data_IF_194753159041
#
_entry.id   IF_194753159041
#
_cell.length_a   1.000
_cell.length_b   1.000
_cell.length_c   1.000
_cell.angle_alpha   90.00
_cell.angle_beta   90.00
_cell.angle_gamma   90.00
#
_symmetry.space_group_name_H-M   'P 1'
#
loop_
_entity.id
_entity.type
_entity.pdbx_description
1 polymer ?
#
# COMPACT_ATOMS: atom_id res chain seq x y z
N UNK A 1 7.21 -16.41 7.09
CA UNK A 1 7.50 -17.16 5.64
C UNK A 1 6.14 -17.78 5.57
N UNK A 2 4.68 -18.00 4.71
CA UNK A 2 3.96 -19.28 4.90
C UNK A 2 4.56 -19.98 2.80
N UNK A 3 3.96 -21.00 3.27
CA UNK A 3 5.06 -21.72 1.97
C UNK A 3 4.22 -21.58 0.44
N UNK A 4 2.40 -21.15 1.12
CA UNK A 4 1.62 -20.78 -0.29
C UNK A 4 1.34 -19.58 -0.91
N UNK A 5 2.41 -18.51 0.06
CA UNK A 5 2.06 -16.82 -0.62
C UNK A 5 3.01 -16.97 -1.78
N UNK A 6 3.76 -17.98 -2.49
CA UNK A 6 4.64 -17.67 -3.30
C UNK A 6 4.56 -18.41 -4.67
N UNK A 7 3.20 -18.54 -4.83
CA UNK A 7 2.73 -19.19 -6.24
C UNK A 7 3.07 -17.60 -7.26
N UNK A 8 4.43 -18.09 -8.23
CA UNK A 8 4.61 -16.46 -9.13
C UNK A 8 3.26 -16.34 -10.11
N UNK A 9 2.12 -16.71 -9.67
CA UNK A 9 0.63 -16.87 -10.66
C UNK A 9 0.05 -15.97 -9.45
N UNK A 10 0.48 -15.54 -8.12
CA UNK A 10 -0.85 -15.01 -7.46
C UNK A 10 -0.36 -13.01 -7.18
N UNK A 11 0.88 -12.93 -7.70
CA UNK A 11 0.86 -11.21 -8.08
C UNK A 11 0.59 -9.87 -6.89
N UNK A 12 0.88 -10.73 -5.25
CA UNK A 12 0.80 -10.44 -4.27
C UNK A 12 -0.52 -9.89 -4.12
N UNK A 13 -1.60 -10.51 -4.81
CA UNK A 13 -3.01 -10.44 -3.95
C UNK A 13 -2.88 -10.90 -2.90
N UNK A 14 -2.91 -11.88 -1.95
CA UNK A 14 -2.63 -12.64 -1.22
C UNK A 14 -2.48 -11.42 -0.08
N UNK A 15 -1.45 -11.56 0.27
CA UNK A 15 -0.70 -10.19 0.91
C UNK A 15 -1.81 -9.06 1.05
N UNK A 16 -1.72 -8.35 -0.20
CA UNK A 16 -2.83 -7.04 -0.62
C UNK A 16 -3.96 -6.99 0.35
N UNK A 17 -4.99 -8.38 0.36
CA UNK A 17 -5.91 -8.52 0.65
C UNK A 17 -6.00 -8.64 2.07
N UNK A 18 -5.11 -9.52 2.85
CA UNK A 18 -4.98 -9.51 4.46
C UNK A 18 -4.70 -7.88 4.79
N UNK A 19 -3.53 -6.97 3.88
CA UNK A 19 -3.46 -5.85 4.28
C UNK A 19 -4.58 -4.77 4.11
N UNK A 20 -5.45 -5.47 3.53
CA UNK A 20 -6.78 -4.76 3.48
C UNK A 20 -7.54 -4.65 4.62
N UNK A 21 -7.63 -6.11 4.98
CA UNK A 21 -8.58 -6.75 6.53
C UNK A 21 -8.10 -6.01 7.05
N UNK A 22 -6.64 -6.22 7.68
CA UNK A 22 -6.19 -5.93 8.39
C UNK A 22 -6.47 -3.97 9.09
N UNK A 23 -6.34 -3.61 8.01
CA UNK A 23 -6.43 -1.67 8.24
C UNK A 23 -8.07 -1.89 8.30
N UNK A 24 -9.00 -2.71 7.61
CA UNK A 24 -10.57 -2.81 8.62
C UNK A 24 -10.87 -3.17 10.05
N UNK A 25 -9.81 -4.19 10.21
CA UNK A 25 -10.06 -4.37 11.03
C UNK A 25 -9.34 -3.47 12.32
N UNK A 26 -8.75 -2.32 12.10
CA UNK A 26 -7.82 -1.02 12.66
C UNK A 26 -6.41 -1.79 13.44
N UNK A 27 -5.83 -2.88 13.04
CA UNK A 27 -4.80 -3.64 13.15
C UNK A 27 -3.73 -2.85 12.40
N UNK A 28 -3.07 -2.03 12.19
CA UNK A 28 -2.23 -1.09 11.49
C UNK A 28 -0.68 -1.66 11.42
N UNK A 29 -0.39 -2.61 12.78
CA UNK A 29 0.69 -3.04 12.70
C UNK A 29 0.57 -4.41 11.81
N UNK A 30 -0.14 -5.29 11.73
CA UNK A 30 -0.41 -6.02 10.92
C UNK A 30 -0.78 -5.62 9.46
N UNK A 31 -1.44 -4.92 9.05
CA UNK A 31 -1.38 -4.04 7.94
C UNK A 31 -0.18 -4.01 7.23
N UNK A 32 0.87 -2.79 8.49
CA UNK A 32 2.05 -2.56 7.66
C UNK A 32 3.01 -4.14 7.24
N UNK A 33 2.71 -4.71 8.19
CA UNK A 33 3.54 -6.44 8.13
C UNK A 33 3.23 -7.03 6.77
N UNK A 34 2.10 -6.70 6.28
CA UNK A 34 1.38 -8.13 5.19
C UNK A 34 1.78 -6.44 3.78
N UNK A 35 1.54 -5.20 3.58
CA UNK A 35 2.57 -4.57 2.65
C UNK A 35 3.53 -3.99 2.51
N UNK A 36 4.50 -4.23 3.71
CA UNK A 36 5.49 -3.90 3.23
C UNK A 36 6.69 -5.06 2.94
N UNK A 37 6.08 -6.49 3.19
CA UNK A 37 6.35 -7.63 2.00
C UNK A 37 6.31 -7.24 0.66
N UNK A 38 4.93 -6.81 0.33
CA UNK A 38 5.07 -6.50 -1.40
C UNK A 38 6.05 -5.57 -1.57
N UNK A 39 6.08 -4.41 -0.97
CA UNK A 39 7.72 -3.50 -1.09
C UNK A 39 8.71 -4.12 -1.07
N UNK A 40 8.93 -4.61 -0.91
CA UNK A 40 10.64 -5.52 -0.14
C UNK A 40 10.74 -6.83 -1.40
N UNK A 41 9.68 -7.03 -1.69
CA UNK A 41 9.53 -8.51 -2.86
C UNK A 41 9.16 -7.69 -4.12
N UNK A 42 9.73 -6.33 -4.39
CA UNK A 42 9.04 -5.76 -5.60
C UNK A 42 9.56 -6.65 -6.87
N UNK A 43 10.84 -7.08 -7.27
CA UNK A 43 11.37 -7.98 -7.90
C UNK A 43 10.38 -8.70 -8.23
N UNK A 44 9.65 -9.23 -8.19
CA UNK A 44 8.97 -10.69 -8.23
C UNK A 44 7.67 -10.20 -9.04
N UNK A 45 7.28 -8.95 -9.18
CA UNK A 45 6.44 -8.67 -10.40
C UNK A 45 6.46 -6.93 -10.37
N UNK A 46 7.63 -6.71 -11.34
CA UNK A 46 8.26 -5.45 -11.46
C UNK A 46 7.25 -4.45 -12.26
N UNK A 47 5.99 -4.95 -12.57
CA UNK A 47 4.63 -3.79 -13.88
C UNK A 47 3.18 -4.24 -13.04
N UNK A 48 3.75 -5.13 -11.85
CA UNK A 48 2.33 -5.22 -11.20
C UNK A 48 1.98 -3.80 -10.64
N UNK A 49 0.28 -3.67 -10.92
CA UNK A 49 -0.08 -2.46 -10.19
C UNK A 49 -0.35 -2.87 -8.77
N UNK A 50 -0.38 -3.98 -8.07
CA UNK A 50 -0.37 -4.16 -6.84
C UNK A 50 0.98 -3.83 -5.71
N UNK A 51 1.98 -3.44 -6.43
CA UNK A 51 3.43 -2.54 -5.80
C UNK A 51 2.49 -1.01 -5.59
N UNK A 52 2.19 0.11 -6.34
CA UNK A 52 1.67 1.07 -5.98
C UNK A 52 0.83 1.04 -4.75
N UNK A 53 -0.25 0.11 -4.89
CA UNK A 53 -1.67 0.21 -4.03
C UNK A 53 -0.54 -0.54 -2.76
N UNK A 54 0.32 -1.37 -2.84
CA UNK A 54 0.71 -1.16 -1.21
C UNK A 54 1.28 -0.25 -0.28
N UNK A 55 1.82 0.58 -1.45
CA UNK A 55 2.28 1.93 -1.11
C UNK A 55 1.19 3.02 -0.41
N UNK A 56 0.14 3.12 -0.74
CA UNK A 56 -1.74 3.50 0.15
C UNK A 56 -1.72 3.05 0.89
N UNK A 57 -1.72 1.50 0.95
CA UNK A 57 -1.72 0.65 1.89
C UNK A 57 -1.36 1.15 3.07
N UNK A 58 0.24 1.12 3.12
CA UNK A 58 1.11 1.71 4.13
C UNK A 58 0.96 2.99 4.43
N UNK A 59 0.54 3.73 3.27
CA UNK A 59 0.42 5.12 4.35
C UNK A 59 -0.90 5.53 5.04
N UNK A 60 -2.12 4.72 4.46
CA UNK A 60 -3.19 4.59 5.50
C UNK A 60 -3.06 3.61 6.87
N UNK A 61 -1.76 2.90 7.22
CA UNK A 61 -2.03 2.09 7.88
C UNK A 61 -1.05 2.79 8.81
N UNK A 62 -0.01 3.75 8.38
CA UNK A 62 0.91 4.75 9.83
C UNK A 62 -0.54 6.05 9.94
N UNK A 63 -0.79 6.18 9.05
CA UNK A 63 -2.16 7.31 9.23
C UNK A 63 -3.31 6.84 10.56
N UNK A 64 -3.34 5.44 10.59
CA UNK A 64 -4.20 4.52 11.69
C UNK A 64 -3.77 4.85 13.13
N UNK A 65 -2.43 4.46 12.58
CA UNK A 65 -1.08 4.19 13.95
C UNK A 65 -0.80 5.39 14.40
N UNK A 66 -1.23 6.80 13.90
CA UNK A 66 -1.04 8.18 14.44
C UNK A 66 0.36 8.74 14.00
N UNK A 67 1.17 8.04 13.02
CA UNK A 67 2.43 7.98 12.83
C UNK A 67 2.00 8.97 11.06
N UNK A 68 2.13 10.63 11.65
CA UNK A 68 1.95 11.24 10.50
C UNK A 68 3.52 11.39 9.46
N UNK A 69 4.49 11.33 10.26
CA UNK A 69 5.70 11.51 8.95
C UNK A 69 5.82 10.32 8.43
N UNK A 70 5.77 9.19 8.62
CA UNK A 70 5.56 7.81 7.73
C UNK A 70 4.21 7.75 7.01
N UNK A 71 3.21 8.48 7.62
CA UNK A 71 2.28 8.16 6.07
C UNK A 71 2.47 9.42 5.37
N UNK A 72 2.93 10.36 5.55
CA UNK A 72 3.03 11.52 4.56
C UNK A 72 4.00 10.90 3.45
N UNK A 73 5.26 10.38 4.09
CA UNK A 73 6.22 9.65 3.22
C UNK A 73 5.62 8.67 2.04
N UNK A 74 4.87 7.81 2.77
CA UNK A 74 4.32 7.14 1.77
C UNK A 74 3.25 7.50 0.91
N UNK A 75 2.17 8.12 1.18
CA UNK A 75 1.34 9.07 0.21
C UNK A 75 2.30 9.69 -0.75
N UNK A 76 3.18 10.64 -0.61
CA UNK A 76 4.06 11.10 -1.87
C UNK A 76 4.84 10.27 -2.51
N UNK A 77 5.66 8.78 -1.90
CA UNK A 77 5.67 7.84 -2.53
C UNK A 77 5.04 7.57 -3.79
N UNK A 78 3.36 6.60 -3.30
CA UNK A 78 2.23 6.20 -4.04
C UNK A 78 2.18 7.34 -5.40
N UNK A 79 2.02 8.65 -4.73
CA UNK A 79 1.66 10.17 -5.80
C UNK A 79 2.72 10.09 -7.11
N UNK A 80 4.12 9.58 -6.38
CA UNK A 80 4.89 9.66 -7.20
C UNK A 80 5.33 8.60 -8.49
N UNK A 81 4.89 7.34 -8.10
CA UNK A 81 4.44 6.33 -9.13
C UNK A 81 3.24 6.03 -9.86
N UNK A 82 2.30 6.93 -9.13
CA UNK A 82 0.91 7.12 -10.06
C UNK A 82 0.99 8.67 -11.23
N UNK A 83 2.09 9.16 -11.04
CA UNK A 83 2.15 10.47 -12.07
C UNK A 83 1.84 9.81 -13.14
N UNK A 84 2.11 8.42 -13.50
CA UNK A 84 2.33 8.85 -15.46
C UNK A 84 1.28 7.56 -15.66
N UNK A 85 0.66 6.98 -14.62
CA UNK A 85 -0.78 5.82 -14.88
C UNK A 85 -1.79 7.07 -15.42
N UNK A 86 -3.10 6.74 -14.51
CA UNK A 86 -4.14 7.38 -14.62
C UNK A 86 -4.62 8.06 -14.05
N UNK A 87 -4.65 10.03 -13.80
CA UNK A 87 -4.83 10.66 -13.13
C UNK A 87 -5.89 10.79 -12.81
N UNK A 88 -7.20 10.03 -13.27
CA UNK A 88 -8.25 10.22 -13.09
C UNK A 88 -8.93 8.80 -11.76
N UNK A 89 -8.26 8.16 -11.59
CA UNK A 89 -8.68 6.98 -10.91
C UNK A 89 -8.74 7.31 -9.54
N UNK A 90 -9.67 6.49 -8.83
CA UNK A 90 -10.22 7.47 -7.78
C UNK A 90 -9.08 6.63 -6.47
N UNK A 91 -7.98 6.11 -6.20
CA UNK A 91 -6.78 6.04 -5.22
C UNK A 91 -6.16 6.80 -5.26
N UNK A 92 -6.01 7.43 -6.55
CA UNK A 92 -5.22 8.96 -7.01
C UNK A 92 -5.78 10.41 -5.88
N UNK A 93 -6.76 10.26 -6.43
CA UNK A 93 -7.96 11.69 -6.09
C UNK A 93 -7.82 11.22 -4.15
N UNK A 94 -7.88 9.85 -3.55
CA UNK A 94 -8.39 9.70 -2.16
C UNK A 94 -7.05 9.86 -1.69
N UNK A 95 -5.94 9.40 -2.13
CA UNK A 95 -5.17 9.30 -1.86
C UNK A 95 -4.47 11.26 -1.45
N UNK A 96 -4.64 11.77 -2.46
CA UNK A 96 -4.18 13.76 -2.57
C UNK A 96 -5.11 13.77 -1.37
N UNK A 97 -6.39 13.47 -1.23
CA UNK A 97 -7.07 14.30 -0.14
C UNK A 97 -7.05 13.63 0.97
N UNK A 98 -6.33 12.65 1.27
CA UNK A 98 -5.77 12.08 2.62
C UNK A 98 -4.60 12.42 3.21
N UNK A 99 -3.66 12.90 2.18
CA UNK A 99 -2.21 13.20 2.86
C UNK A 99 -2.80 15.10 3.01
N UNK A 100 -3.83 16.03 2.07
CA UNK A 100 -3.85 17.15 2.46
C UNK A 100 -4.64 17.25 3.84
N UNK A 101 -5.05 15.96 4.68
CA UNK A 101 -5.77 15.93 5.86
C UNK A 101 -4.53 15.81 6.76
N UNK A 102 -3.08 15.50 6.55
CA UNK A 102 -2.46 15.24 7.06
C UNK A 102 -1.41 16.52 7.55
N UNK A 103 -1.76 16.80 6.88
CA UNK A 103 -0.81 18.51 7.49
C UNK A 103 -1.25 19.44 8.73
#
# INVERSE_FOLDING_TARGET
MKPYDRASRAAFWPEYLRGLAFLQLKQPASALAEFTRIVDHRGEDPTGSVYPLALLGIARAHAQAGDTGNAREAYQRFLSYWVAADQTARPFADARGELARLQ
#
